data_IF_885402015943
#
_entry.id   IF_885402015943
#
_cell.length_a   1.000
_cell.length_b   1.000
_cell.length_c   1.000
_cell.angle_alpha   90.00
_cell.angle_beta   90.00
_cell.angle_gamma   90.00
#
_symmetry.space_group_name_H-M   'P 1'
#
loop_
_entity.id
_entity.type
_entity.pdbx_description
1 polymer ?
#
# COMPACT_ATOMS: atom_id res chain seq x y z
N UNK A 1 -61.15 43.18 28.05
CA UNK A 1 -60.72 42.88 26.93
C UNK A 1 -60.16 41.60 27.56
N UNK A 2 -60.80 40.43 26.76
CA UNK A 2 -59.83 39.18 26.70
C UNK A 2 -59.22 38.68 25.88
N UNK A 3 -58.12 38.46 26.57
CA UNK A 3 -56.63 38.37 25.87
C UNK A 3 -57.20 36.86 24.72
N UNK A 4 -56.92 36.65 23.72
CA UNK A 4 -56.65 35.28 22.94
C UNK A 4 -55.73 34.35 22.98
N UNK A 5 -55.56 33.52 23.65
CA UNK A 5 -54.58 33.06 23.61
C UNK A 5 -54.50 32.04 22.33
N UNK A 6 -53.28 31.99 21.07
CA UNK A 6 -53.39 31.14 20.15
C UNK A 6 -52.05 30.17 20.41
N UNK A 7 -52.56 28.87 20.37
CA UNK A 7 -51.85 27.53 20.44
C UNK A 7 -51.50 26.79 19.05
N UNK A 8 -49.87 26.81 18.68
CA UNK A 8 -49.90 26.65 17.15
C UNK A 8 -49.16 25.27 17.70
N UNK A 9 -50.06 23.96 17.61
CA UNK A 9 -49.29 22.62 17.72
C UNK A 9 -49.07 22.44 16.14
N UNK A 10 -47.44 22.55 16.37
CA UNK A 10 -47.06 22.11 14.72
C UNK A 10 -47.00 20.16 15.68
N UNK A 11 -47.37 19.49 14.55
CA UNK A 11 -47.58 17.94 14.87
C UNK A 11 -45.84 17.78 14.01
N UNK A 12 -44.60 17.80 14.80
CA UNK A 12 -43.80 17.12 14.04
C UNK A 12 -43.87 15.70 14.03
N UNK A 13 -43.69 15.17 12.95
CA UNK A 13 -43.77 13.93 12.20
C UNK A 13 -42.29 13.61 12.69
N UNK A 14 -41.31 12.85 13.46
CA UNK A 14 -40.21 12.56 13.43
C UNK A 14 -40.41 11.06 12.86
N UNK A 15 -40.16 11.47 11.64
CA UNK A 15 -39.45 10.05 10.55
C UNK A 15 -38.17 9.64 10.71
N UNK A 16 -38.32 8.39 11.77
CA UNK A 16 -36.82 7.76 11.88
C UNK A 16 -36.85 7.01 10.57
N UNK A 17 -36.03 7.75 10.26
CA UNK A 17 -35.07 6.66 8.70
C UNK A 17 -33.90 5.88 9.72
N UNK A 18 -34.37 4.57 9.67
CA UNK A 18 -33.25 3.42 9.62
C UNK A 18 -32.60 3.69 8.26
N UNK A 19 -31.37 4.38 8.35
CA UNK A 19 -30.39 4.47 7.19
C UNK A 19 -29.65 2.81 7.22
N UNK A 20 -30.14 2.12 7.11
CA UNK A 20 -29.16 0.67 6.82
C UNK A 20 -27.68 0.97 5.61
N UNK A 21 -27.18 1.53 6.85
CA UNK A 21 -25.69 1.56 5.88
C UNK A 21 -25.53 0.45 5.07
N UNK A 22 -25.22 0.14 4.22
CA UNK A 22 -24.90 -1.14 3.25
C UNK A 22 -23.29 -1.48 4.08
N UNK A 23 -23.01 -2.72 3.82
CA UNK A 23 -22.14 -2.59 3.78
C UNK A 23 -21.02 -2.58 2.91
N UNK A 24 -19.58 -1.94 3.84
CA UNK A 24 -18.90 -1.17 3.40
C UNK A 24 -17.88 -1.93 2.55
N UNK A 25 -17.70 -2.69 1.23
CA UNK A 25 -16.87 -3.58 0.87
C UNK A 25 -15.73 -2.52 -0.10
N UNK A 26 -14.28 -3.37 -0.08
CA UNK A 26 -13.58 -2.60 -0.49
C UNK A 26 -12.37 -4.05 -0.98
N UNK A 27 -12.58 -3.81 -2.21
CA UNK A 27 -11.48 -4.73 -3.21
C UNK A 27 -10.02 -4.19 -3.03
N UNK A 28 -9.24 -4.87 -2.12
CA UNK A 28 -7.77 -4.60 -2.88
C UNK A 28 -7.43 -5.75 -3.51
N UNK A 29 -6.75 -4.74 -4.92
CA UNK A 29 -6.06 -5.69 -5.62
C UNK A 29 -4.24 -5.20 -5.33
N UNK A 30 -3.41 -6.16 -4.89
CA UNK A 30 -1.75 -6.10 -4.96
C UNK A 30 -0.89 -6.68 -5.53
N UNK A 31 0.33 -6.68 -5.70
CA UNK A 31 1.28 -7.65 -6.20
C UNK A 31 2.43 -7.13 -4.92
N UNK A 32 3.20 -8.12 -4.97
CA UNK A 32 4.75 -7.83 -4.20
C UNK A 32 5.97 -8.35 -4.97
N UNK A 33 6.88 -8.51 -4.41
CA UNK A 33 8.04 -9.23 -5.17
C UNK A 33 8.22 -9.19 -6.79
N UNK A 34 8.00 -8.27 -7.34
CA UNK A 34 7.53 -8.63 -9.08
C UNK A 34 9.29 -7.97 -9.46
N UNK A 35 10.15 -7.94 -8.66
CA UNK A 35 11.82 -7.97 -9.08
C UNK A 35 12.14 -7.62 -10.66
N UNK A 36 11.44 -6.44 -10.86
CA UNK A 36 11.82 -6.30 -12.42
C UNK A 36 11.40 -7.32 -13.34
N UNK A 37 10.67 -8.63 -13.15
CA UNK A 37 10.64 -9.25 -13.70
C UNK A 37 8.89 -8.75 -14.79
N UNK A 38 9.10 -7.83 -15.64
CA UNK A 38 8.47 -6.73 -16.36
C UNK A 38 7.83 -7.26 -17.82
N UNK A 39 8.81 -8.21 -18.05
CA UNK A 39 8.51 -9.31 -19.46
C UNK A 39 7.49 -10.85 -18.68
N UNK A 40 6.61 -11.33 -19.29
CA UNK A 40 5.94 -12.61 -19.22
C UNK A 40 7.20 -13.60 -19.72
N UNK A 41 7.29 -14.54 -18.62
CA UNK A 41 7.84 -15.51 -18.17
C UNK A 41 7.37 -16.98 -19.02
N UNK A 42 7.93 -18.13 -19.72
CA UNK A 42 7.52 -19.35 -19.38
C UNK A 42 8.15 -20.56 -18.11
N UNK A 43 6.51 -20.68 -17.89
CA UNK A 43 6.52 -21.69 -17.31
C UNK A 43 6.36 -22.99 -17.09
N UNK A 44 6.96 -24.25 -16.69
CA UNK A 44 5.87 -25.41 -16.99
C UNK A 44 5.20 -25.66 -16.11
N UNK A 45 3.98 -26.24 -16.44
CA UNK A 45 2.21 -26.37 -14.83
C UNK A 45 2.04 -27.92 -15.73
N UNK A 46 2.54 -28.25 -14.67
CA UNK A 46 1.60 -29.52 -14.46
C UNK A 46 0.07 -30.17 -13.56
N UNK A 47 -0.82 -29.77 -14.63
CA UNK A 47 -2.01 -30.53 -14.40
C UNK A 47 -2.61 -31.26 -14.39
N UNK A 48 -3.55 -32.75 -13.68
CA UNK A 48 -3.65 -34.07 -13.87
C UNK A 48 -2.49 -34.20 -14.44
N UNK A 49 -1.49 -34.31 -14.41
CA UNK A 49 -0.51 -35.51 -15.20
C UNK A 49 0.00 -34.55 -16.42
N UNK A 50 -0.52 -33.94 -16.94
CA UNK A 50 -0.59 -33.18 -18.27
C UNK A 50 0.75 -32.29 -17.54
N UNK A 51 2.18 -32.13 -18.31
CA UNK A 51 2.57 -30.91 -18.41
C UNK A 51 2.64 -29.96 -19.42
N UNK A 52 2.14 -28.54 -19.56
CA UNK A 52 2.21 -27.77 -20.44
C UNK A 52 2.84 -26.47 -20.26
N UNK A 53 3.74 -25.88 -21.58
CA UNK A 53 4.13 -24.72 -21.23
C UNK A 53 3.27 -23.21 -21.17
N UNK A 54 3.59 -22.47 -20.59
CA UNK A 54 2.39 -21.06 -20.20
C UNK A 54 3.01 -20.00 -20.48
N UNK A 55 2.93 -19.06 -21.07
CA UNK A 55 3.38 -17.88 -20.25
C UNK A 55 2.69 -16.96 -19.13
N UNK A 56 3.33 -16.59 -18.57
CA UNK A 56 2.64 -16.33 -17.03
C UNK A 56 3.43 -14.82 -16.78
N UNK A 57 3.06 -13.81 -15.77
CA UNK A 57 3.25 -12.35 -15.68
C UNK A 57 3.59 -11.57 -16.39
N UNK A 58 4.58 -10.52 -16.31
CA UNK A 58 4.98 -9.36 -17.20
C UNK A 58 3.86 -8.39 -16.82
N UNK A 59 4.55 -7.10 -16.61
CA UNK A 59 3.74 -5.84 -16.88
C UNK A 59 2.62 -5.48 -17.19
N UNK A 60 2.49 -6.03 -18.74
CA UNK A 60 1.85 -5.76 -19.47
C UNK A 60 0.31 -6.57 -19.12
N UNK A 61 0.47 -7.73 -18.42
CA UNK A 61 -0.41 -8.44 -18.30
C UNK A 61 -1.54 -8.17 -16.86
N UNK A 62 -0.46 -7.56 -15.92
CA UNK A 62 -0.58 -7.28 -14.59
C UNK A 62 -1.69 -5.91 -14.82
N UNK A 63 -1.06 -5.21 -15.60
CA UNK A 63 -1.88 -3.50 -15.72
C UNK A 63 -2.98 -3.67 -16.51
N UNK A 64 -2.86 -5.02 -17.44
CA UNK A 64 -4.93 -5.54 -18.02
C UNK A 64 -5.31 -5.94 -16.97
N UNK A 65 -4.86 -6.48 -16.24
CA UNK A 65 -5.54 -7.47 -15.04
C UNK A 65 -6.10 -6.41 -13.88
N UNK A 66 -5.02 -5.18 -13.69
CA UNK A 66 -5.54 -4.27 -12.63
C UNK A 66 -6.62 -3.64 -13.13
N UNK A 67 -6.62 -2.85 -14.46
CA UNK A 67 -7.18 -2.00 -15.50
C UNK A 67 -9.16 -2.59 -15.13
N UNK A 68 -8.35 -4.00 -15.22
CA UNK A 68 -9.71 -5.30 -15.10
C UNK A 68 -10.83 -5.11 -14.09
N UNK A 69 -9.86 -5.27 -13.26
CA UNK A 69 -10.50 -5.73 -11.67
C UNK A 69 -11.21 -4.36 -10.54
N UNK A 70 -10.67 -3.48 -11.33
CA UNK A 70 -10.97 -2.01 -11.42
C UNK A 70 -12.26 -1.38 -11.83
N UNK A 71 -12.87 -1.88 -13.02
CA UNK A 71 -13.85 -1.35 -13.57
C UNK A 71 -14.78 -2.11 -13.17
N UNK A 72 -14.85 -3.51 -12.45
CA UNK A 72 -15.55 -4.39 -11.90
C UNK A 72 -16.27 -3.77 -10.43
N UNK A 73 -15.21 -3.02 -9.70
CA UNK A 73 -15.72 -2.50 -8.23
C UNK A 73 -14.66 -1.38 -8.41
N UNK A 74 -16.25 -0.03 -7.80
CA UNK A 74 -15.52 1.42 -7.74
C UNK A 74 -14.79 1.50 -6.54
N UNK A 75 -14.94 0.81 -5.62
CA UNK A 75 -13.98 0.89 -4.04
C UNK A 75 -13.18 -0.18 -4.14
N UNK A 76 -12.20 0.25 -4.85
CA UNK A 76 -10.62 -0.60 -4.95
C UNK A 76 -9.40 0.35 -4.57
N UNK A 77 -8.97 -0.37 -4.31
CA UNK A 77 -6.65 0.19 -3.54
C UNK A 77 -6.19 -1.32 -4.54
N UNK A 78 -4.59 -0.32 -5.26
CA UNK A 78 -4.15 -0.80 -6.09
C UNK A 78 -2.97 -0.52 -5.22
N UNK A 79 -2.52 -1.83 -4.59
CA UNK A 79 -0.91 -1.42 -3.51
C UNK A 79 -0.33 -2.06 -4.35
N UNK A 80 1.35 -1.93 -4.08
CA UNK A 80 2.24 -2.48 -3.87
C UNK A 80 3.26 -2.87 -2.77
N UNK A 81 3.51 -4.18 -2.25
CA UNK A 81 4.08 -4.64 -0.82
C UNK A 81 5.80 -4.55 -1.24
N UNK A 82 6.03 -4.05 -1.79
CA UNK A 82 7.71 -3.53 -2.26
C UNK A 82 8.09 -4.53 -2.77
N UNK A 83 9.37 -4.81 -2.56
CA UNK A 83 10.33 -4.84 -3.68
C UNK A 83 10.12 -5.04 -5.69
N UNK A 84 10.07 -4.12 -5.84
CA UNK A 84 9.94 -3.18 -7.23
C UNK A 84 11.20 -3.95 -7.92
N UNK A 85 12.41 -3.75 -7.40
CA UNK A 85 14.13 -3.77 -7.96
C UNK A 85 14.17 -5.28 -8.15
N UNK A 86 15.20 -5.65 -8.91
CA UNK A 86 16.00 -6.77 -8.58
C UNK A 86 17.50 -6.14 -9.46
N UNK A 87 18.11 -7.33 -9.36
CA UNK A 87 19.63 -7.19 -9.81
C UNK A 87 19.38 -8.08 -11.67
N UNK A 88 18.03 -8.05 -11.88
CA UNK A 88 17.25 -9.15 -13.09
C UNK A 88 17.76 -7.62 -14.66
N UNK A 89 17.74 -8.04 -15.77
CA UNK A 89 18.14 -7.68 -16.63
C UNK A 89 17.82 -6.23 -16.79
N UNK A 90 16.44 -5.93 -17.23
CA UNK A 90 15.52 -4.54 -16.84
C UNK A 90 16.37 -3.46 -16.27
N UNK A 91 16.41 -4.27 -14.41
CA UNK A 91 17.00 -2.89 -13.36
C UNK A 91 18.25 -2.85 -13.97
N UNK A 92 19.59 -3.88 -14.17
CA UNK A 92 20.50 -3.60 -14.99
C UNK A 92 21.02 -2.67 -15.84
N UNK A 93 20.30 -2.75 -16.71
CA UNK A 93 20.29 -1.75 -18.00
C UNK A 93 19.29 -0.41 -17.85
N UNK A 94 18.30 -0.20 -17.28
CA UNK A 94 17.11 1.01 -17.18
C UNK A 94 17.63 1.18 -15.60
N UNK A 95 17.73 0.45 -14.59
CA UNK A 95 17.29 0.91 -13.56
C UNK A 95 15.95 1.42 -12.78
N UNK A 96 15.99 2.29 -12.04
CA UNK A 96 14.51 2.77 -11.40
C UNK A 96 13.51 2.92 -12.60
N UNK A 97 14.26 3.19 -14.11
CA UNK A 97 13.05 3.89 -14.87
C UNK A 97 11.88 3.37 -15.54
N UNK A 98 12.46 1.87 -16.02
CA UNK A 98 11.90 1.20 -16.74
C UNK A 98 10.58 0.20 -15.65
N UNK A 99 11.24 0.46 -14.21
CA UNK A 99 9.81 0.44 -13.26
C UNK A 99 8.95 1.05 -12.89
N UNK A 100 9.24 2.32 -12.53
CA UNK A 100 8.60 3.55 -12.47
C UNK A 100 7.29 3.85 -13.35
N UNK A 101 8.02 3.86 -14.56
CA UNK A 101 7.43 3.90 -15.82
C UNK A 101 6.14 2.59 -16.09
N UNK A 102 6.08 1.77 -15.63
CA UNK A 102 5.38 0.84 -15.83
C UNK A 102 4.49 0.45 -14.72
N UNK A 103 4.97 0.88 -13.52
CA UNK A 103 4.27 1.41 -12.21
C UNK A 103 3.40 2.40 -12.13
N UNK A 104 3.65 3.53 -13.40
CA UNK A 104 2.82 4.33 -13.17
C UNK A 104 1.70 4.41 -14.20
N UNK A 105 2.05 3.70 -15.07
CA UNK A 105 1.16 3.38 -15.89
C UNK A 105 -0.07 1.97 -15.12
N UNK A 106 0.23 1.28 -14.54
CA UNK A 106 -0.52 0.14 -13.69
C UNK A 106 -1.68 0.98 -12.53
N UNK A 107 -1.31 2.04 -12.22
CA UNK A 107 -2.03 3.10 -11.43
C UNK A 107 -1.98 2.48 -10.02
N UNK A 108 -0.87 2.52 -9.09
CA UNK A 108 -1.13 2.45 -7.81
C UNK A 108 -1.12 3.50 -7.08
N UNK A 109 -2.23 3.20 -6.06
CA UNK A 109 -2.00 3.99 -4.84
C UNK A 109 -1.33 4.31 -4.03
N UNK A 110 -0.11 3.09 -3.54
CA UNK A 110 0.41 3.48 -2.63
C UNK A 110 1.79 1.89 -2.74
N UNK A 111 2.95 2.03 -2.30
CA UNK A 111 4.15 1.29 -2.32
C UNK A 111 4.38 1.59 -0.94
N UNK A 112 4.30 -0.31 -0.36
CA UNK A 112 5.56 0.06 0.51
C UNK A 112 7.22 -0.23 0.37
N UNK A 113 8.05 0.65 1.08
CA UNK A 113 9.31 0.11 0.70
C UNK A 113 10.10 -1.11 1.52
N UNK A 114 10.30 -2.11 0.12
CA UNK A 114 10.97 -3.13 0.62
C UNK A 114 12.62 -3.53 0.88
N UNK A 115 12.93 -3.94 0.81
CA UNK A 115 14.63 -4.03 1.38
C UNK A 115 15.26 -4.06 -0.15
N UNK A 116 15.00 -4.37 -1.44
CA UNK A 116 15.68 -4.41 -2.52
C UNK A 116 15.79 -3.35 -2.92
N UNK A 117 14.51 -1.99 -2.38
CA UNK A 117 14.92 -0.74 -3.00
C UNK A 117 15.86 -0.17 -2.26
N UNK A 118 16.68 -0.40 -1.15
CA UNK A 118 18.09 0.32 -1.19
C UNK A 118 19.16 -0.49 -1.32
N UNK A 119 19.32 -1.39 -2.48
CA UNK A 119 19.91 -2.56 -3.32
C UNK A 119 21.23 -1.11 -3.97
N UNK A 120 21.00 -0.08 -4.27
CA UNK A 120 22.02 0.68 -4.99
C UNK A 120 21.81 1.76 -4.00
N UNK A 121 21.43 1.97 -2.88
CA UNK A 121 21.25 3.17 -1.73
C UNK A 121 20.60 4.11 -1.89
N UNK A 122 20.26 4.95 -1.07
CA UNK A 122 19.18 6.12 -0.69
C UNK A 122 19.05 6.96 -1.82
N UNK A 123 20.21 7.15 -2.52
CA UNK A 123 20.25 8.26 -4.37
C UNK A 123 19.35 7.53 -5.08
N UNK A 124 19.07 6.08 -5.12
CA UNK A 124 18.52 5.38 -6.24
C UNK A 124 16.99 5.63 -5.83
N UNK A 125 16.73 5.00 -4.64
CA UNK A 125 15.70 5.14 -4.13
C UNK A 125 14.88 6.57 -4.25
N UNK A 126 15.34 7.48 -3.98
CA UNK A 126 15.09 8.89 -3.88
C UNK A 126 14.70 9.32 -5.43
N UNK A 127 15.60 8.95 -6.68
CA UNK A 127 15.45 8.92 -8.00
C UNK A 127 13.93 7.93 -8.38
N UNK A 128 13.76 7.06 -8.13
CA UNK A 128 12.58 5.96 -7.80
C UNK A 128 10.88 7.55 -7.30
N UNK A 129 11.52 7.42 -5.99
CA UNK A 129 10.08 8.00 -5.44
C UNK A 129 10.11 9.32 -6.50
N UNK A 130 11.07 10.45 -6.91
CA UNK A 130 10.76 11.40 -7.95
C UNK A 130 9.83 10.89 -9.18
N UNK A 131 10.04 9.61 -9.61
CA UNK A 131 9.63 9.27 -11.06
C UNK A 131 8.12 8.61 -10.74
N UNK A 132 7.77 8.24 -9.65
CA UNK A 132 6.62 7.78 -9.39
C UNK A 132 5.07 8.47 -9.16
N UNK A 133 4.18 8.29 -10.27
CA UNK A 133 2.87 9.23 -9.49
C UNK A 133 2.37 8.69 -8.27
N UNK A 134 2.92 7.81 -7.37
CA UNK A 134 2.10 7.83 -6.01
C UNK A 134 2.89 7.09 -4.75
N UNK A 135 2.54 7.64 -3.57
CA UNK A 135 3.89 7.66 -2.35
C UNK A 135 4.61 6.23 -2.17
N UNK A 136 5.01 6.15 -1.77
CA UNK A 136 6.61 4.93 -0.99
C UNK A 136 5.47 5.06 0.71
N UNK A 137 5.33 4.58 1.37
CA UNK A 137 5.20 4.65 2.80
C UNK A 137 5.93 3.47 3.20
N UNK A 138 6.37 3.25 4.50
CA UNK A 138 7.15 2.72 5.50
C UNK A 138 6.94 3.90 6.95
N UNK A 139 6.61 3.12 7.87
CA UNK A 139 6.18 3.27 9.40
C UNK A 139 7.59 3.16 9.99
N UNK A 140 8.45 2.16 9.77
CA UNK A 140 9.38 1.87 10.72
C UNK A 140 10.76 2.59 9.63
N UNK A 141 11.27 3.30 8.91
CA UNK A 141 11.89 4.00 7.81
C UNK A 141 11.48 5.16 9.04
N UNK A 142 12.64 5.60 9.35
CA UNK A 142 13.17 7.48 9.75
C UNK A 142 14.31 7.68 9.00
N UNK A 143 14.30 8.72 8.29
CA UNK A 143 15.52 9.07 7.17
C UNK A 143 15.57 10.55 8.18
N UNK A 144 17.30 11.00 8.37
CA UNK A 144 17.54 11.78 9.02
C UNK A 144 17.31 12.95 8.49
N UNK A 145 17.75 14.36 8.47
CA UNK A 145 17.15 15.86 8.16
C UNK A 145 18.81 15.76 7.08
N UNK A 146 19.56 14.73 6.80
CA UNK A 146 21.11 14.92 5.88
C UNK A 146 20.64 13.71 4.64
N UNK A 147 19.91 13.20 4.98
CA UNK A 147 19.51 12.15 4.26
C UNK A 147 18.40 12.74 2.79
N UNK A 148 18.75 12.16 1.53
CA UNK A 148 18.37 12.52 0.77
C UNK A 148 16.51 11.77 0.44
N UNK A 149 16.24 11.16 1.42
CA UNK A 149 14.84 10.41 1.60
C UNK A 149 13.93 10.98 2.95
N UNK A 150 14.66 12.40 3.60
CA UNK A 150 14.42 13.26 4.72
C UNK A 150 12.96 13.66 4.04
N UNK A 151 11.88 13.27 4.47
CA UNK A 151 9.89 14.00 4.34
C UNK A 151 9.39 12.31 3.09
N UNK A 152 10.43 12.08 2.41
CA UNK A 152 10.01 11.74 1.28
C UNK A 152 9.07 10.17 1.45
N UNK A 153 9.47 9.06 2.67
CA UNK A 153 8.53 7.74 2.89
C UNK A 153 7.98 8.47 3.92
N UNK A 154 6.68 8.18 3.46
CA UNK A 154 5.72 9.08 4.69
C UNK A 154 5.55 7.50 5.42
N UNK A 155 5.28 7.54 7.17
CA UNK A 155 4.50 6.14 7.79
C UNK A 155 3.25 5.36 7.38
N UNK A 156 2.26 6.58 6.99
CA UNK A 156 0.86 6.13 6.29
C UNK A 156 0.19 6.83 5.51
N UNK A 157 -0.10 6.54 5.16
CA UNK A 157 -1.54 7.72 4.38
C UNK A 157 -2.95 7.09 4.54
N UNK A 158 -3.66 8.38 4.38
CA UNK A 158 -5.16 8.15 4.33
C UNK A 158 -5.85 8.11 2.74
N UNK A 159 -6.66 7.29 2.16
CA UNK A 159 -7.19 7.34 1.13
C UNK A 159 -8.65 7.63 1.40
N UNK A 160 -9.36 8.56 0.55
CA UNK A 160 -11.01 8.34 0.85
C UNK A 160 -11.37 7.68 -0.31
N UNK A 161 -12.27 6.46 0.51
CA UNK A 161 -12.90 6.05 -0.52
C UNK A 161 -14.34 5.84 -0.51
N UNK A 162 -14.99 6.75 -1.48
CA UNK A 162 -16.45 6.91 -1.05
C UNK A 162 -16.58 7.35 -0.11
N UNK A 163 -17.16 7.51 1.20
CA UNK A 163 -18.00 8.45 2.10
C UNK A 163 -16.56 7.85 3.24
N UNK A 164 -15.62 6.46 3.01
CA UNK A 164 -14.77 6.13 4.25
C UNK A 164 -13.54 6.65 4.40
N UNK A 165 -12.66 6.47 5.09
CA UNK A 165 -11.72 7.03 5.19
C UNK A 165 -10.78 5.35 5.80
N UNK A 166 -10.03 5.29 4.72
CA UNK A 166 -9.06 4.25 5.12
C UNK A 166 -7.45 4.40 5.14
N UNK A 167 -7.12 4.07 6.28
CA UNK A 167 -5.38 4.32 6.75
C UNK A 167 -4.65 3.01 6.51
N UNK A 168 -3.59 3.62 5.42
CA UNK A 168 -2.55 2.43 4.96
C UNK A 168 -1.71 2.63 5.69
N UNK A 169 -0.86 1.88 6.41
CA UNK A 169 0.49 2.30 7.66
C UNK A 169 1.53 1.00 6.18
N UNK A 170 2.38 1.60 5.80
CA UNK A 170 3.69 0.58 5.41
C UNK A 170 4.36 0.44 6.58
N UNK A 171 5.19 -0.88 6.14
CA UNK A 171 6.11 -1.98 7.08
C UNK A 171 7.42 -2.16 6.03
N UNK A 172 8.50 -2.05 6.39
CA UNK A 172 9.74 -2.94 6.04
C UNK A 172 10.34 -3.48 6.91
N UNK A 173 11.00 -4.57 6.56
CA UNK A 173 11.76 -5.35 6.72
C UNK A 173 13.18 -4.95 7.63
N UNK A 174 12.99 -4.63 9.33
CA UNK A 174 14.56 -3.71 9.56
C UNK A 174 15.93 -4.10 9.52
N UNK A 175 15.31 -5.94 9.76
CA UNK A 175 17.12 -6.42 10.28
C UNK A 175 17.63 -6.93 8.69
N UNK A 176 17.08 -7.62 7.59
CA UNK A 176 16.94 -8.11 6.38
C UNK A 176 17.29 -6.71 5.57
N UNK A 177 16.65 -5.97 5.49
CA UNK A 177 17.27 -4.53 4.99
C UNK A 177 18.72 -4.08 5.07
N UNK A 178 19.09 -3.96 6.61
CA UNK A 178 20.14 -3.31 7.14
C UNK A 178 21.30 -4.25 6.75
N UNK A 179 21.16 -5.80 6.73
CA UNK A 179 21.92 -6.78 6.53
C UNK A 179 22.46 -7.47 5.42
N UNK A 180 21.44 -6.97 4.66
CA UNK A 180 21.20 -7.81 3.01
C UNK A 180 21.03 -6.46 1.94
N UNK A 181 21.00 -5.06 2.28
CA UNK A 181 20.85 -3.98 1.32
C UNK A 181 22.21 -3.17 1.27
N UNK A 182 21.57 -2.05 1.27
CA UNK A 182 22.83 -1.05 1.10
C UNK A 182 21.68 0.54 1.99
N UNK A 183 20.99 0.57 2.72
CA UNK A 183 21.04 1.92 3.44
C UNK A 183 21.97 2.94 3.95
N UNK A 184 21.83 4.20 3.82
CA UNK A 184 22.85 4.83 4.07
C UNK A 184 22.66 5.15 5.80
N UNK A 185 23.97 5.05 6.47
CA UNK A 185 23.95 5.64 8.01
C UNK A 185 22.94 6.88 8.02
N UNK A 186 22.13 7.75 7.62
CA UNK A 186 21.49 8.51 8.11
C UNK A 186 20.03 7.67 7.63
N UNK A 187 19.73 6.38 7.08
CA UNK A 187 18.45 5.38 7.55
C UNK A 187 18.54 4.80 8.74
N UNK A 188 17.61 5.01 9.56
CA UNK A 188 17.14 4.26 11.15
C UNK A 188 16.04 3.54 10.90
N UNK A 189 16.42 2.22 11.18
CA UNK A 189 15.06 1.44 10.95
C UNK A 189 14.64 0.92 12.82
N UNK A 190 13.29 1.45 12.94
CA UNK A 190 12.49 1.42 14.25
C UNK A 190 12.03 0.16 14.07
N UNK A 191 11.85 -0.58 15.82
CA UNK A 191 11.17 -2.04 15.70
C UNK A 191 9.75 -2.10 14.59
N UNK A 192 9.68 -2.91 13.97
CA UNK A 192 8.76 -3.07 13.15
C UNK A 192 7.00 -3.05 14.40
N UNK A 193 6.87 -3.61 15.63
CA UNK A 193 6.05 -3.37 16.01
C UNK A 193 5.37 -2.22 16.55
N UNK A 194 6.67 -1.68 17.45
CA UNK A 194 6.06 -0.42 18.01
C UNK A 194 5.79 0.50 16.56
N UNK A 195 6.64 0.66 15.79
CA UNK A 195 6.04 1.33 14.68
C UNK A 195 4.93 1.25 14.30
N UNK A 196 3.86 0.14 13.84
CA UNK A 196 2.97 -0.51 13.71
C UNK A 196 1.91 0.32 14.92
N UNK A 197 1.88 -0.48 15.46
CA UNK A 197 0.93 -0.20 17.06
C UNK A 197 1.19 1.82 17.18
N UNK A 198 1.93 2.34 17.27
CA UNK A 198 2.03 3.45 17.44
C UNK A 198 1.14 4.09 16.42
N UNK A 199 1.39 4.20 15.01
CA UNK A 199 0.74 4.86 13.96
C UNK A 199 -1.00 4.00 13.91
N UNK A 200 -0.91 2.82 14.30
CA UNK A 200 -2.90 2.18 14.42
C UNK A 200 -3.44 2.87 15.19
N UNK A 201 -2.91 3.03 16.63
CA UNK A 201 -3.58 4.11 17.67
C UNK A 201 -3.48 5.28 17.06
N UNK A 202 -2.66 5.85 16.69
CA UNK A 202 -2.85 7.48 15.74
C UNK A 202 -4.07 7.88 15.29
N UNK A 203 -4.22 6.68 13.91
CA UNK A 203 -5.21 6.31 13.45
C UNK A 203 -6.53 6.34 13.87
N UNK A 204 -6.54 5.30 14.66
CA UNK A 204 -8.15 4.96 15.60
C UNK A 204 -8.43 6.26 16.11
N UNK A 205 -7.28 6.79 17.23
CA UNK A 205 -7.69 8.15 17.32
C UNK A 205 -8.21 9.22 16.43
N UNK A 206 -8.01 9.78 15.34
CA UNK A 206 -8.39 10.30 14.41
C UNK A 206 -9.59 9.72 13.50
N UNK A 207 -9.93 8.54 14.29
CA UNK A 207 -11.98 8.29 14.29
C UNK A 207 -11.63 7.00 12.92
N UNK A 208 -10.42 6.84 12.50
CA UNK A 208 -10.32 6.27 11.15
C UNK A 208 -10.15 4.17 11.88
N UNK A 209 -11.38 3.88 11.14
CA UNK A 209 -11.90 2.55 11.90
C UNK A 209 -10.92 1.39 10.69
N UNK A 210 -10.92 1.56 9.43
CA UNK A 210 -10.62 0.32 8.34
C UNK A 210 -9.26 0.83 8.30
N UNK A 211 -7.99 0.29 8.50
CA UNK A 211 -6.86 0.29 8.53
C UNK A 211 -6.24 -0.94 7.88
N UNK A 212 -5.56 -0.95 6.81
CA UNK A 212 -4.43 -1.97 6.24
C UNK A 212 -3.12 -1.64 6.33
N UNK A 213 -2.66 -3.04 7.06
CA UNK A 213 -1.05 -2.96 6.68
C UNK A 213 -0.40 -3.49 5.40
N UNK A 214 -0.01 -2.22 5.13
CA UNK A 214 0.95 -2.69 3.61
C UNK A 214 2.46 -3.11 3.98
N UNK A 215 2.73 -4.19 4.30
CA UNK A 215 3.98 -4.89 4.35
C UNK A 215 4.90 -5.78 3.74
N UNK A 216 6.10 -5.68 3.79
CA UNK A 216 7.09 -6.00 3.13
C UNK A 216 8.00 -6.84 4.55
N UNK A 217 7.40 -7.26 5.48
CA UNK A 217 7.92 -8.13 6.68
C UNK A 217 7.88 -9.33 6.62
N UNK A 218 7.43 -10.04 5.53
CA UNK A 218 7.33 -11.73 4.80
C UNK A 218 5.79 -12.43 6.14
N UNK A 219 5.74 -13.45 5.03
CA UNK A 219 4.10 -14.07 5.90
C UNK A 219 4.64 -14.52 7.18
N UNK A 220 5.60 -15.26 7.00
CA UNK A 220 5.52 -15.95 8.43
C UNK A 220 5.31 -14.92 9.74
N UNK A 221 6.52 -13.82 9.53
CA UNK A 221 6.21 -12.51 11.03
C UNK A 221 4.99 -11.90 10.66
N UNK A 222 4.12 -11.78 9.85
CA UNK A 222 3.08 -11.29 10.18
C UNK A 222 2.11 -11.78 10.80
N UNK A 223 1.59 -12.90 10.45
CA UNK A 223 1.11 -13.79 11.54
C UNK A 223 1.45 -13.12 12.94
N UNK A 224 2.58 -13.27 13.64
CA UNK A 224 3.15 -12.85 14.78
C UNK A 224 2.30 -11.56 15.42
N UNK A 225 2.56 -10.48 14.29
CA UNK A 225 2.74 -9.04 14.09
C UNK A 225 0.95 -8.98 14.67
N UNK A 226 -0.05 -9.44 13.63
CA UNK A 226 -0.85 -9.45 13.57
C UNK A 226 -1.88 -9.95 15.10
N UNK A 227 -1.32 -10.87 15.55
CA UNK A 227 -1.48 -11.18 16.81
C UNK A 227 -1.45 -10.79 17.95
N UNK A 228 -0.54 -9.52 18.05
CA UNK A 228 0.06 -8.87 19.09
C UNK A 228 -0.69 -7.50 18.42
N UNK A 229 -1.22 -7.40 17.67
CA UNK A 229 -2.34 -5.86 16.99
C UNK A 229 -3.44 -6.23 17.56
N UNK A 230 -4.23 -7.26 18.31
CA UNK A 230 -5.26 -7.57 18.81
C UNK A 230 -5.59 -7.28 20.08
#
# INVERSE_FOLDING_TARGET
MKKLSVFIFTMSFLVSFNVFADDFKLKIIHINDHHSHLRAEQADYTIDGITMKVNQGGFPLIISEINSLKAEIPNSLVLHAGDAFSKHLFFTVFKEKANADLMNLAGFDAMAVGNHEFDEGDGLLKKFIDEVNFPLISSNINASEKSPLHGLIKPYIIMNIGEEKIGIIGLTVSRKTQGSSKPSDEITFLDEYESVSKYAAGLKAMGINKIVLLSHYGYGRIGELANKLK
#
